data_IF_154668058989
#
_entry.id   IF_154668058989
#
_cell.length_a   1.000
_cell.length_b   1.000
_cell.length_c   1.000
_cell.angle_alpha   90.00
_cell.angle_beta   90.00
_cell.angle_gamma   90.00
#
_symmetry.space_group_name_H-M   'P 1'
#
loop_
_entity.id
_entity.type
_entity.pdbx_description
1 polymer ?
#
# COMPACT_ATOMS: atom_id res chain seq x y z
N UNK A 1 59.35 -8.58 -2.19
CA UNK A 1 58.24 -8.04 -1.56
C UNK A 1 57.64 -8.04 -3.26
N UNK A 2 56.31 -8.64 -2.74
CA UNK A 2 55.00 -8.55 -3.59
C UNK A 2 54.03 -7.37 -3.90
N UNK A 3 54.26 -6.16 -4.60
CA UNK A 3 53.34 -5.20 -4.28
C UNK A 3 51.90 -6.17 -4.69
N UNK A 4 50.73 -5.31 -3.60
CA UNK A 4 49.48 -6.07 -3.93
C UNK A 4 49.28 -5.15 -4.79
N UNK A 5 48.73 -5.55 -6.17
CA UNK A 5 47.84 -5.12 -7.39
C UNK A 5 46.79 -4.96 -7.27
N UNK A 6 46.24 -4.00 -6.56
CA UNK A 6 44.71 -3.43 -6.13
C UNK A 6 44.11 -2.70 -7.61
N UNK A 7 43.11 -4.20 -8.19
CA UNK A 7 42.72 -4.28 -9.12
C UNK A 7 41.17 -2.97 -8.93
N UNK A 8 42.09 -2.04 -9.04
CA UNK A 8 40.55 -1.09 -9.43
C UNK A 8 39.95 -1.45 -10.56
N UNK A 9 38.94 -2.21 -10.57
CA UNK A 9 37.84 -2.44 -11.52
C UNK A 9 37.42 -1.40 -11.23
N UNK A 10 37.39 -1.07 -12.81
CA UNK A 10 36.64 1.11 -13.74
C UNK A 10 35.65 0.68 -13.00
N UNK A 11 35.02 1.84 -12.89
CA UNK A 11 33.60 2.45 -12.21
C UNK A 11 32.49 1.47 -13.14
N UNK A 12 31.30 0.49 -12.79
CA UNK A 12 30.64 0.77 -14.04
C UNK A 12 29.90 1.53 -14.84
N UNK A 13 30.15 1.54 -15.90
CA UNK A 13 29.76 2.88 -16.68
C UNK A 13 28.53 3.30 -15.94
N UNK A 14 28.01 4.96 -16.19
CA UNK A 14 27.35 5.32 -15.61
C UNK A 14 26.01 5.12 -16.60
N UNK A 15 24.58 4.27 -15.88
CA UNK A 15 23.70 4.22 -17.22
C UNK A 15 22.79 5.41 -16.35
N UNK A 16 22.24 6.20 -17.94
CA UNK A 16 21.39 7.47 -17.70
C UNK A 16 20.52 7.10 -16.98
N UNK A 17 19.74 7.59 -16.26
CA UNK A 17 18.19 7.37 -15.62
C UNK A 17 17.06 6.98 -16.18
N UNK A 18 16.16 6.65 -15.86
CA UNK A 18 15.25 6.70 -16.51
C UNK A 18 14.06 7.60 -16.81
N UNK A 19 14.17 7.51 -18.43
CA UNK A 19 13.32 9.04 -18.44
C UNK A 19 11.24 8.95 -17.73
N UNK A 20 11.12 10.25 -17.69
CA UNK A 20 9.23 9.97 -17.15
C UNK A 20 8.43 9.59 -18.16
N UNK A 21 9.01 9.26 -19.17
CA UNK A 21 8.15 8.26 -20.41
C UNK A 21 7.93 7.20 -19.90
N UNK A 22 9.23 6.67 -20.14
CA UNK A 22 9.79 5.08 -19.92
C UNK A 22 8.68 4.89 -18.82
N UNK A 23 9.17 5.71 -17.51
CA UNK A 23 8.73 6.00 -16.23
C UNK A 23 7.43 5.31 -16.34
N UNK A 24 6.31 5.85 -16.98
CA UNK A 24 4.80 5.94 -17.30
C UNK A 24 4.14 4.94 -18.03
N UNK A 25 5.06 4.33 -19.31
CA UNK A 25 4.84 3.25 -20.24
C UNK A 25 5.42 1.68 -19.60
N UNK A 26 6.10 2.02 -18.08
CA UNK A 26 6.16 1.08 -17.71
C UNK A 26 5.43 0.42 -16.15
N UNK A 27 4.75 1.63 -16.24
CA UNK A 27 3.82 1.83 -14.58
C UNK A 27 2.57 1.27 -15.73
N UNK A 28 2.40 1.77 -16.91
CA UNK A 28 1.40 1.45 -17.35
C UNK A 28 1.06 0.29 -17.88
N UNK A 29 1.94 -0.71 -18.20
CA UNK A 29 2.36 -2.20 -18.80
C UNK A 29 2.26 -2.66 -17.44
N UNK A 30 2.75 -2.35 -16.43
CA UNK A 30 2.45 -2.99 -15.15
C UNK A 30 1.29 -2.97 -14.65
N UNK A 31 0.41 -1.94 -14.62
CA UNK A 31 -0.93 -1.99 -13.90
C UNK A 31 -1.78 -2.51 -14.56
N UNK A 32 -1.88 -3.00 -16.10
CA UNK A 32 -2.75 -3.56 -17.04
C UNK A 32 -2.22 -5.05 -17.19
N UNK A 33 -1.04 -5.93 -17.15
CA UNK A 33 -0.32 -6.91 -16.84
C UNK A 33 0.63 -7.11 -15.73
N UNK A 34 0.61 -6.86 -14.89
CA UNK A 34 1.57 -7.44 -13.75
C UNK A 34 2.48 -8.53 -13.81
N UNK A 35 4.03 -8.43 -14.11
CA UNK A 35 4.45 -9.56 -13.84
C UNK A 35 5.74 -8.79 -12.83
N UNK A 36 6.20 -9.87 -12.27
CA UNK A 36 7.79 -9.64 -11.33
C UNK A 36 8.79 -9.15 -12.00
N UNK A 37 8.97 -7.65 -11.79
CA UNK A 37 10.15 -6.78 -12.30
C UNK A 37 11.53 -7.52 -11.84
N UNK A 38 12.54 -6.98 -12.60
CA UNK A 38 13.90 -7.46 -12.13
C UNK A 38 14.22 -5.81 -11.14
N UNK A 39 14.71 -6.60 -9.93
CA UNK A 39 14.59 -5.66 -8.68
C UNK A 39 15.52 -4.80 -9.10
N UNK A 40 15.74 -3.38 -9.00
CA UNK A 40 16.95 -2.76 -9.26
C UNK A 40 17.82 -2.51 -7.95
N UNK A 41 19.10 -2.69 -8.24
CA UNK A 41 20.34 -2.35 -6.87
C UNK A 41 20.71 -1.31 -6.94
N UNK A 42 20.93 -0.50 -8.49
CA UNK A 42 21.37 1.19 -8.76
C UNK A 42 20.64 2.53 -7.88
N UNK A 43 21.31 2.21 -6.97
CA UNK A 43 20.75 3.52 -5.92
C UNK A 43 20.47 4.82 -6.38
N UNK A 44 21.80 5.56 -6.99
CA UNK A 44 21.25 6.46 -7.25
C UNK A 44 21.17 6.61 -8.52
N UNK A 45 21.98 5.61 -9.40
CA UNK A 45 21.65 6.11 -10.54
C UNK A 45 20.62 5.63 -11.22
N UNK A 46 19.16 4.81 -10.24
CA UNK A 46 18.11 3.96 -10.75
C UNK A 46 16.78 4.59 -9.93
N UNK A 47 17.15 3.94 -8.30
CA UNK A 47 15.93 3.84 -7.52
C UNK A 47 15.46 5.49 -7.35
N UNK A 48 16.60 6.34 -6.54
CA UNK A 48 16.33 7.35 -6.80
C UNK A 48 15.52 8.60 -7.62
N UNK A 49 16.08 8.43 -8.72
CA UNK A 49 15.47 9.21 -9.93
C UNK A 49 14.06 8.50 -10.06
N UNK A 50 13.75 7.11 -10.16
CA UNK A 50 12.70 6.12 -10.26
C UNK A 50 11.37 6.96 -9.25
N UNK A 51 12.17 6.98 -8.05
CA UNK A 51 11.32 7.12 -6.84
C UNK A 51 10.62 8.68 -6.80
N UNK A 52 10.98 9.44 -7.28
CA UNK A 52 10.84 10.89 -7.27
C UNK A 52 9.99 11.20 -8.45
N UNK A 53 10.25 10.30 -9.29
CA UNK A 53 9.16 10.23 -10.62
C UNK A 53 7.96 9.64 -10.41
N UNK A 54 7.87 8.38 -9.54
CA UNK A 54 7.10 8.01 -8.56
C UNK A 54 6.12 8.56 -8.10
N UNK A 55 6.84 9.41 -7.16
CA UNK A 55 6.37 10.65 -6.02
C UNK A 55 5.28 11.46 -6.90
N UNK A 56 6.06 12.38 -7.65
CA UNK A 56 5.73 13.20 -9.00
C UNK A 56 4.13 12.95 -9.44
N UNK A 57 4.42 11.49 -9.99
CA UNK A 57 3.73 11.32 -11.15
C UNK A 57 2.09 11.05 -10.34
N UNK A 58 2.80 9.81 -8.88
CA UNK A 58 1.30 9.83 -7.87
C UNK A 58 0.47 10.69 -7.61
N UNK A 59 1.33 11.74 -6.98
CA UNK A 59 0.96 13.03 -6.39
C UNK A 59 -0.23 13.70 -7.42
N UNK A 60 0.52 14.43 -9.01
CA UNK A 60 -0.19 14.95 -9.36
C UNK A 60 -1.58 13.98 -9.94
N UNK A 61 -1.42 12.23 -10.01
CA UNK A 61 -2.68 11.68 -10.37
C UNK A 61 -3.80 11.39 -9.40
N UNK A 62 -3.46 11.61 -8.05
CA UNK A 62 -4.30 11.39 -6.75
C UNK A 62 -4.81 12.90 -6.60
N UNK A 63 -4.13 13.61 -7.12
CA UNK A 63 -4.99 15.22 -6.90
C UNK A 63 -5.76 15.48 -7.69
N UNK A 64 -5.71 15.09 -9.06
CA UNK A 64 -6.57 15.08 -10.05
C UNK A 64 -8.19 14.14 -9.99
N UNK A 65 -7.81 12.62 -9.88
CA UNK A 65 -8.65 11.64 -8.40
C UNK A 65 -9.58 11.98 -7.92
N UNK A 66 -8.37 13.10 -6.75
CA UNK A 66 -9.74 13.66 -5.58
C UNK A 66 -10.21 15.21 -6.28
N UNK A 67 -10.16 15.91 -7.09
CA UNK A 67 -10.57 16.83 -7.51
C UNK A 67 -11.91 16.31 -8.53
N UNK A 68 -11.81 15.36 -9.12
CA UNK A 68 -12.59 14.55 -10.01
C UNK A 68 -13.57 13.97 -8.96
N UNK A 69 -13.20 13.20 -7.91
CA UNK A 69 -14.41 12.92 -6.98
C UNK A 69 -15.09 13.96 -6.11
N UNK A 70 -14.26 15.08 -5.82
CA UNK A 70 -14.59 16.02 -5.65
C UNK A 70 -15.86 16.70 -5.98
N UNK A 71 -15.67 17.12 -7.34
CA UNK A 71 -17.24 17.08 -8.29
C UNK A 71 -18.12 16.41 -8.11
N UNK A 72 -17.93 15.15 -8.71
CA UNK A 72 -18.75 13.91 -8.52
C UNK A 72 -19.66 13.97 -7.46
N UNK A 73 -19.20 14.00 -6.01
CA UNK A 73 -19.54 14.51 -5.12
C UNK A 73 -20.59 15.76 -5.06
N UNK A 74 -20.33 16.99 -5.15
CA UNK A 74 -21.00 18.40 -4.98
C UNK A 74 -21.98 17.72 -6.37
N UNK A 75 -21.84 17.42 -7.11
CA UNK A 75 -23.01 17.19 -8.14
C UNK A 75 -24.04 16.12 -7.43
N UNK A 76 -23.88 15.20 -7.07
CA UNK A 76 -24.69 14.57 -6.30
C UNK A 76 -25.24 14.85 -5.05
N UNK A 77 -25.24 16.13 -4.84
CA UNK A 77 -25.75 16.61 -3.48
C UNK A 77 -25.36 16.27 -2.02
N UNK A 78 -23.91 15.13 -2.18
CA UNK A 78 -23.01 14.86 -1.14
C UNK A 78 -21.73 15.64 -0.31
N UNK A 79 -21.22 15.40 0.43
CA UNK A 79 -20.39 16.03 0.79
C UNK A 79 -19.08 15.25 0.84
N UNK A 80 -18.09 15.58 -0.17
CA UNK A 80 -16.84 14.64 -0.43
C UNK A 80 -16.29 14.10 0.83
N UNK A 81 -16.04 15.40 1.81
CA UNK A 81 -15.53 15.19 3.06
C UNK A 81 -17.02 15.24 3.99
N UNK A 82 -17.25 14.02 4.83
CA UNK A 82 -18.37 14.91 5.75
C UNK A 82 -17.59 15.84 6.81
N UNK A 83 -17.80 16.94 6.47
CA UNK A 83 -16.87 18.13 6.86
C UNK A 83 -16.61 18.02 8.38
N UNK A 84 -17.87 17.51 9.26
CA UNK A 84 -17.94 16.79 10.78
C UNK A 84 -16.88 15.98 10.95
N UNK A 85 -16.94 15.18 10.37
CA UNK A 85 -15.84 14.09 10.21
C UNK A 85 -14.10 14.68 10.41
N UNK A 86 -14.32 15.01 9.64
CA UNK A 86 -12.91 16.13 9.74
C UNK A 86 -12.51 16.81 10.63
N UNK A 87 -13.80 17.81 11.07
CA UNK A 87 -13.50 18.96 12.29
C UNK A 87 -13.80 18.24 13.35
N UNK A 88 -14.20 16.85 13.51
CA UNK A 88 -14.22 15.90 14.68
C UNK A 88 -13.16 15.61 15.15
N UNK A 89 -12.39 14.62 14.41
CA UNK A 89 -10.96 14.69 14.46
C UNK A 89 -9.95 15.22 14.41
N UNK A 90 -10.36 16.69 13.68
CA UNK A 90 -8.71 17.66 14.09
C UNK A 90 -9.27 18.35 15.86
N UNK A 91 -10.34 18.69 16.19
CA UNK A 91 -10.68 19.16 16.77
C UNK A 91 -10.56 18.44 18.36
N UNK A 92 -9.89 17.12 18.30
CA UNK A 92 -10.20 16.12 19.45
C UNK A 92 -8.51 15.62 19.13
N UNK A 93 -7.98 15.85 18.78
CA UNK A 93 -6.30 15.08 18.08
C UNK A 93 -5.48 15.96 17.89
N UNK A 94 -4.27 16.01 18.57
CA UNK A 94 -3.23 16.93 18.20
C UNK A 94 -2.36 16.19 17.69
N UNK A 95 -1.49 17.10 16.10
CA UNK A 95 -0.77 16.60 15.39
C UNK A 95 0.09 15.49 15.35
N UNK A 96 0.93 15.68 16.13
CA UNK A 96 1.96 14.78 16.49
C UNK A 96 1.39 12.76 16.87
N UNK A 97 0.44 12.45 17.95
CA UNK A 97 -0.40 11.25 17.70
C UNK A 97 -0.89 10.83 16.37
N UNK A 98 -1.61 11.77 15.72
CA UNK A 98 -1.89 11.66 14.30
C UNK A 98 -1.20 11.04 12.97
N UNK A 99 0.55 11.97 13.24
CA UNK A 99 1.68 11.98 12.75
C UNK A 99 2.07 10.43 12.47
N UNK A 100 2.39 9.91 14.23
CA UNK A 100 2.74 8.90 14.24
C UNK A 100 1.90 7.92 13.69
N UNK A 101 0.84 7.82 14.22
CA UNK A 101 -0.14 6.56 13.73
C UNK A 101 0.17 6.59 12.35
N UNK A 102 -0.59 7.93 11.59
CA UNK A 102 -1.31 7.65 10.02
C UNK A 102 0.11 7.70 8.90
N UNK A 103 0.87 8.53 10.04
CA UNK A 103 2.23 8.58 8.74
C UNK A 103 3.22 7.32 8.54
N UNK A 104 3.68 7.23 10.42
CA UNK A 104 4.39 5.86 9.94
C UNK A 104 3.84 4.34 10.83
N UNK A 105 3.22 4.74 11.35
CA UNK A 105 2.89 3.15 11.61
C UNK A 105 1.68 2.73 10.84
N UNK A 106 0.81 3.32 10.27
CA UNK A 106 -0.14 2.79 9.79
C UNK A 106 0.58 2.31 8.22
N UNK A 107 1.39 3.00 7.74
CA UNK A 107 1.93 2.77 6.10
C UNK A 107 2.95 1.55 7.19
N UNK A 108 3.41 1.34 7.58
CA UNK A 108 4.21 0.52 7.73
C UNK A 108 3.34 -0.99 7.94
N UNK A 109 2.66 -1.25 8.46
CA UNK A 109 1.35 -2.04 9.09
C UNK A 109 1.28 -2.57 7.55
N UNK A 110 0.77 -1.94 6.83
CA UNK A 110 -0.30 -1.75 5.33
C UNK A 110 0.72 -2.35 4.47
N UNK A 111 2.03 -2.15 4.61
CA UNK A 111 3.28 -2.57 3.57
C UNK A 111 3.46 -3.79 3.93
N UNK A 112 3.14 -4.32 5.12
CA UNK A 112 3.79 -5.90 5.60
C UNK A 112 2.74 -6.74 5.27
N UNK A 113 0.96 -6.01 5.25
CA UNK A 113 0.10 -6.36 4.56
C UNK A 113 -0.13 -7.21 3.64
N UNK A 114 -0.27 -5.87 2.90
CA UNK A 114 -0.72 -6.37 1.38
C UNK A 114 0.91 -6.14 -0.05
N UNK A 115 1.71 -5.97 1.03
CA UNK A 115 3.28 -6.04 0.06
C UNK A 115 4.26 -6.80 0.05
N UNK A 116 4.39 -6.85 1.71
CA UNK A 116 5.38 -8.15 2.02
C UNK A 116 5.01 -9.28 0.98
N UNK A 117 3.80 -10.20 0.83
CA UNK A 117 3.22 -11.53 0.41
C UNK A 117 3.80 -11.13 -1.57
N UNK A 118 3.85 -10.13 -1.80
CA UNK A 118 3.82 -10.07 -2.88
C UNK A 118 5.00 -10.65 -3.64
N UNK A 119 5.87 -10.72 -2.94
CA UNK A 119 7.29 -11.53 -3.21
C UNK A 119 7.01 -13.02 -1.89
N UNK A 120 7.01 -13.88 -3.14
CA UNK A 120 6.71 -15.80 -2.43
C UNK A 120 7.89 -15.41 -1.65
N UNK A 121 7.08 -16.04 -0.19
CA UNK A 121 8.07 -16.20 0.52
C UNK A 121 7.17 -17.12 2.07
N UNK A 122 7.48 -18.09 2.53
CA UNK A 122 6.57 -18.88 2.99
C UNK A 122 6.49 -17.74 4.96
N UNK A 123 7.59 -17.50 5.24
CA UNK A 123 7.64 -16.43 6.13
C UNK A 123 6.98 -15.27 5.84
N UNK A 124 7.39 -14.26 4.73
CA UNK A 124 6.36 -13.28 4.39
C UNK A 124 4.74 -13.70 4.39
N UNK A 125 3.98 -14.48 3.61
CA UNK A 125 3.41 -14.96 3.83
C UNK A 125 2.77 -14.99 5.36
N UNK A 126 3.08 -16.05 6.01
CA UNK A 126 3.22 -15.65 7.80
C UNK A 126 3.17 -14.14 8.31
N UNK A 127 4.19 -13.51 8.32
CA UNK A 127 4.09 -12.02 8.71
C UNK A 127 2.86 -11.50 8.21
N UNK A 128 2.70 -11.23 7.13
CA UNK A 128 1.43 -10.68 6.43
C UNK A 128 0.14 -11.07 6.60
N UNK A 129 -0.35 -12.05 7.15
CA UNK A 129 -1.28 -12.89 7.90
C UNK A 129 -1.45 -12.67 9.69
N UNK A 130 -0.50 -12.60 10.16
CA UNK A 130 -0.42 -12.30 11.46
C UNK A 130 -0.24 -10.73 11.59
N UNK A 131 0.35 -9.53 11.27
CA UNK A 131 0.24 -8.07 10.90
C UNK A 131 -1.36 -8.17 10.50
N UNK A 132 -2.01 -8.15 9.45
CA UNK A 132 -3.56 -8.49 9.26
C UNK A 132 -4.39 -8.47 10.61
N UNK A 133 -4.52 -10.08 11.20
CA UNK A 133 -5.23 -10.74 11.94
C UNK A 133 -5.03 -9.60 13.03
N UNK A 134 -3.76 -9.32 13.96
CA UNK A 134 -3.39 -8.72 14.89
C UNK A 134 -3.59 -7.36 14.85
N UNK A 135 -3.66 -6.42 13.86
CA UNK A 135 -3.84 -5.01 13.18
C UNK A 135 -5.37 -4.79 13.02
N UNK A 136 -6.03 -5.63 12.14
CA UNK A 136 -7.14 -5.33 11.09
C UNK A 136 -8.05 -6.21 11.85
N UNK A 137 -7.80 -7.36 12.84
CA UNK A 137 -8.87 -8.71 12.92
C UNK A 137 -9.86 -8.00 13.66
N UNK A 138 -9.45 -7.17 14.79
CA UNK A 138 -9.82 -6.99 15.97
C UNK A 138 -11.11 -5.34 15.44
N UNK A 139 -10.63 -4.68 14.76
CA UNK A 139 -11.37 -3.25 14.25
C UNK A 139 -12.36 -4.08 13.12
N UNK A 140 -12.50 -5.62 12.51
CA UNK A 140 -13.57 -5.87 11.42
C UNK A 140 -14.29 -6.99 12.42
N UNK A 141 -13.85 -7.03 14.05
CA UNK A 141 -14.58 -8.15 14.64
C UNK A 141 -15.89 -7.41 15.30
N UNK A 142 -15.39 -5.81 15.40
CA UNK A 142 -15.86 -4.47 16.47
C UNK A 142 -16.77 -3.79 14.93
N UNK A 143 -16.65 -4.46 14.14
CA UNK A 143 -17.50 -3.57 13.07
C UNK A 143 -18.48 -4.32 12.32
N UNK A 144 -18.43 -5.53 12.54
CA UNK A 144 -19.11 -6.57 12.50
C UNK A 144 -20.00 -7.16 13.11
N UNK A 145 -19.92 -6.20 14.42
CA UNK A 145 -20.92 -6.42 15.68
C UNK A 145 -20.38 -8.14 16.11
N UNK A 146 -19.21 -8.78 15.91
CA UNK A 146 -18.97 -10.23 16.09
C UNK A 146 -18.77 -10.36 17.71
N UNK A 147 -19.56 -11.38 18.39
CA UNK A 147 -19.29 -11.63 19.92
C UNK A 147 -17.86 -12.26 19.79
N UNK A 148 -17.30 -12.36 20.91
CA UNK A 148 -16.27 -12.63 21.16
C UNK A 148 -15.84 -14.57 21.17
N UNK A 149 -16.55 -15.46 21.53
CA UNK A 149 -16.39 -16.88 20.91
C UNK A 149 -16.41 -16.58 19.36
N UNK A 150 -16.93 -15.78 17.97
CA UNK A 150 -16.64 -15.80 17.25
C UNK A 150 -15.16 -15.28 16.97
N UNK A 151 -14.62 -14.43 17.40
CA UNK A 151 -13.57 -13.79 17.67
C UNK A 151 -12.24 -15.02 17.67
N UNK A 152 -12.48 -15.58 18.67
CA UNK A 152 -11.70 -16.75 19.36
C UNK A 152 -11.60 -18.01 18.30
N UNK A 153 -13.12 -18.40 17.67
CA UNK A 153 -13.24 -19.39 16.40
C UNK A 153 -12.38 -19.02 15.26
N UNK A 154 -12.54 -17.90 14.88
CA UNK A 154 -11.70 -17.14 13.65
C UNK A 154 -10.10 -17.37 14.32
N UNK A 155 -9.49 -17.24 15.47
CA UNK A 155 -8.52 -17.32 15.82
C UNK A 155 -7.67 -18.41 15.87
N UNK A 156 -8.29 -19.56 16.28
CA UNK A 156 -8.06 -20.70 16.64
C UNK A 156 -8.07 -21.44 15.19
N UNK A 157 -9.07 -21.20 14.14
CA UNK A 157 -9.04 -21.69 12.67
C UNK A 157 -7.56 -21.12 12.17
N UNK A 158 -7.67 -19.76 12.33
CA UNK A 158 -6.11 -19.23 11.69
C UNK A 158 -4.99 -19.65 12.33
N UNK A 159 -4.96 -20.68 13.53
CA UNK A 159 -3.49 -20.93 13.99
C UNK A 159 -3.79 -22.70 13.31
N UNK A 160 -5.01 -23.24 13.37
CA UNK A 160 -4.65 -24.13 12.42
C UNK A 160 -4.63 -24.39 10.99
N UNK A 161 -4.76 -22.91 10.25
CA UNK A 161 -5.03 -23.06 8.49
C UNK A 161 -3.43 -22.54 8.67
N UNK A 162 -2.41 -21.69 9.75
CA UNK A 162 -1.64 -21.19 9.43
C UNK A 162 -0.49 -22.94 9.77
N UNK A 163 -0.69 -23.36 10.73
CA UNK A 163 0.18 -24.60 11.09
C UNK A 163 0.13 -26.28 9.73
N UNK A 164 -1.29 -26.04 9.51
CA UNK A 164 -1.40 -26.53 8.35
C UNK A 164 -0.43 -26.02 6.90
N UNK A 165 -0.59 -25.01 6.76
CA UNK A 165 0.46 -24.22 5.66
C UNK A 165 1.91 -24.90 6.24
N UNK A 166 2.30 -24.58 7.30
CA UNK A 166 3.85 -24.34 7.85
C UNK A 166 3.94 -26.33 7.98
N UNK A 167 3.35 -27.01 8.11
CA UNK A 167 3.52 -28.23 7.94
C UNK A 167 3.98 -29.19 6.62
N UNK A 168 2.36 -28.46 6.16
CA UNK A 168 2.27 -29.34 4.63
C UNK A 168 3.20 -28.16 3.27
N UNK A 169 3.89 -29.70 2.96
CA UNK A 169 4.72 -29.04 1.86
C UNK A 169 4.09 -29.12 0.35
N UNK A 170 2.98 -29.73 0.41
CA UNK A 170 2.09 -29.88 -0.84
C UNK A 170 1.35 -28.46 -1.07
N UNK A 171 0.54 -27.85 0.49
CA UNK A 171 0.24 -26.44 0.29
C UNK A 171 1.52 -25.33 -0.08
N UNK A 172 2.19 -25.48 0.33
CA UNK A 172 3.35 -24.51 0.29
C UNK A 172 3.62 -24.70 -1.35
N UNK A 173 4.19 -25.71 -2.15
CA UNK A 173 3.97 -25.85 -3.24
C UNK A 173 3.15 -25.25 -3.71
N UNK A 174 1.57 -25.40 -3.78
CA UNK A 174 0.40 -25.06 -4.56
C UNK A 174 0.53 -23.33 -3.99
N UNK A 175 0.58 -22.88 -3.11
CA UNK A 175 1.00 -21.68 -2.86
C UNK A 175 2.07 -20.78 -3.68
N UNK A 176 3.31 -20.93 -3.99
CA UNK A 176 4.43 -21.17 -4.75
C UNK A 176 3.80 -21.28 -6.40
N UNK A 177 3.16 -22.62 -6.92
CA UNK A 177 2.73 -22.45 -8.04
C UNK A 177 1.98 -21.24 -8.61
N UNK A 178 1.05 -20.92 -7.51
CA UNK A 178 0.07 -19.76 -7.67
C UNK A 178 0.48 -18.11 -8.44
N UNK A 179 1.82 -17.36 -7.29
CA UNK A 179 2.84 -16.52 -7.43
C UNK A 179 3.33 -17.14 -9.01
N UNK A 180 3.92 -18.22 -8.61
CA UNK A 180 4.94 -18.24 -10.27
C UNK A 180 4.02 -18.71 -11.25
N UNK A 181 2.64 -19.16 -11.48
CA UNK A 181 1.93 -19.00 -12.82
C UNK A 181 0.80 -17.97 -12.84
N UNK A 182 0.38 -16.99 -11.87
CA UNK A 182 -0.46 -15.94 -11.83
C UNK A 182 -0.45 -15.02 -10.77
N UNK A 183 0.59 -14.70 -10.91
CA UNK A 183 1.11 -13.32 -10.48
C UNK A 183 0.13 -12.29 -10.29
N UNK A 184 -0.41 -12.22 -11.43
CA UNK A 184 -1.16 -10.73 -11.46
C UNK A 184 -2.66 -10.97 -10.82
N UNK A 185 -3.16 -12.02 -10.72
CA UNK A 185 -4.23 -12.67 -9.63
C UNK A 185 -3.83 -12.43 -8.05
N UNK A 186 -2.70 -12.52 -8.12
CA UNK A 186 -1.73 -12.60 -6.42
C UNK A 186 -2.06 -10.62 -6.23
N UNK A 187 -1.19 -10.13 -7.36
CA UNK A 187 -1.34 -8.67 -7.23
C UNK A 187 -2.70 -8.12 -7.21
N UNK A 188 -3.52 -8.33 -8.51
CA UNK A 188 -4.57 -7.73 -8.01
C UNK A 188 -5.61 -7.94 -6.90
N UNK A 189 -5.45 -8.77 -6.18
CA UNK A 189 -6.33 -9.23 -4.55
C UNK A 189 -5.52 -8.82 -3.90
N UNK A 190 -3.84 -8.27 -3.70
CA UNK A 190 -3.51 -7.97 -2.98
C UNK A 190 -4.23 -6.17 -3.49
N UNK A 191 -3.84 -5.20 -4.32
CA UNK A 191 -4.41 -4.38 -4.54
C UNK A 191 -5.70 -4.25 -4.24
N UNK A 192 -6.72 -4.68 -4.14
CA UNK A 192 -8.14 -4.79 -4.31
C UNK A 192 -8.13 -4.86 -3.10
N UNK A 193 -7.81 -5.78 -1.83
CA UNK A 193 -7.91 -5.83 -0.37
C UNK A 193 -7.39 -4.67 0.23
N UNK A 194 -6.43 -3.89 -0.29
CA UNK A 194 -5.94 -3.22 0.14
C UNK A 194 -6.52 -1.75 0.33
N UNK A 195 -7.13 -1.74 -1.54
CA UNK A 195 -8.44 -0.46 -1.51
C UNK A 195 -9.87 -0.87 -0.38
N UNK A 196 -10.08 -1.99 -0.27
CA UNK A 196 -11.51 -2.93 0.65
C UNK A 196 -11.16 -2.22 1.85
N UNK A 197 -10.12 -2.33 2.37
CA UNK A 197 -9.69 -2.02 4.06
C UNK A 197 -10.09 -1.02 4.40
N UNK A 198 -9.65 0.08 3.38
CA UNK A 198 -10.14 1.56 3.50
C UNK A 198 -11.58 2.11 3.71
N UNK A 199 -12.67 1.14 3.36
CA UNK A 199 -13.86 1.80 3.66
C UNK A 199 -14.32 1.06 5.44
N UNK A 200 -13.45 0.83 5.98
CA UNK A 200 -13.18 1.07 7.60
C UNK A 200 -13.22 2.57 8.39
N UNK A 201 -13.04 3.56 6.98
CA UNK A 201 -12.39 4.83 7.21
C UNK A 201 -14.29 5.60 7.39
N UNK A 202 -15.07 4.87 6.69
CA UNK A 202 -16.69 5.40 6.26
C UNK A 202 -17.26 4.63 6.57
N UNK A 203 -17.16 3.55 7.85
CA UNK A 203 -18.21 2.82 8.27
C UNK A 203 -19.47 3.49 9.02
N UNK A 204 -19.49 4.95 9.34
CA UNK A 204 -20.00 5.49 9.94
C UNK A 204 -20.89 6.78 8.99
N UNK A 205 -20.92 6.47 7.57
CA UNK A 205 -21.25 7.17 6.93
C UNK A 205 -22.28 6.76 6.24
N UNK A 206 -23.44 7.79 5.88
CA UNK A 206 -24.44 7.42 5.10
C UNK A 206 -24.82 7.64 3.65
N UNK A 207 -23.51 7.73 2.67
CA UNK A 207 -23.18 7.45 1.76
C UNK A 207 -23.55 6.37 0.93
N UNK A 208 -24.36 6.41 -0.36
CA UNK A 208 -25.08 5.39 -1.01
C UNK A 208 -23.52 4.32 -1.24
N UNK A 209 -23.66 2.80 -1.84
CA UNK A 209 -22.70 2.21 -2.06
C UNK A 209 -21.62 2.41 -3.22
N UNK A 210 -22.65 3.28 -4.31
CA UNK A 210 -21.68 3.51 -5.84
C UNK A 210 -21.11 4.80 -5.50
N UNK A 211 -20.98 5.60 -4.17
CA UNK A 211 -20.52 6.62 -3.64
C UNK A 211 -19.14 6.00 -3.11
N UNK A 212 -19.57 5.16 -2.21
CA UNK A 212 -18.32 4.73 -1.39
C UNK A 212 -17.73 3.62 -2.07
N UNK A 213 -17.96 3.29 -3.25
CA UNK A 213 -16.71 2.20 -4.44
C UNK A 213 -15.81 3.22 -5.35
N UNK A 214 -16.59 4.43 -5.33
CA UNK A 214 -16.05 5.58 -6.27
C UNK A 214 -14.87 5.86 -5.18
N UNK A 215 -14.74 5.84 -3.76
CA UNK A 215 -13.99 6.50 -3.02
C UNK A 215 -12.67 5.19 -2.89
N UNK A 216 -12.92 4.01 -3.47
CA UNK A 216 -11.78 2.69 -3.95
C UNK A 216 -10.73 3.66 -4.61
N UNK A 217 -11.20 3.95 -5.59
CA UNK A 217 -10.42 4.61 -6.64
C UNK A 217 -8.40 5.12 -6.27
N UNK A 218 -8.88 6.15 -5.78
CA UNK A 218 -7.36 6.35 -5.07
C UNK A 218 -6.77 5.54 -4.19
N UNK A 219 -7.37 4.60 -3.40
CA UNK A 219 -7.23 3.41 -2.71
C UNK A 219 -6.08 2.73 -4.13
N UNK A 220 -6.81 2.02 -4.56
CA UNK A 220 -6.65 1.39 -5.91
C UNK A 220 -5.34 1.60 -6.59
N UNK A 221 -5.45 3.11 -6.70
CA UNK A 221 -3.85 3.49 -7.74
C UNK A 221 -3.08 3.65 -7.09
N UNK A 222 -3.61 4.48 -5.64
CA UNK A 222 -2.41 3.93 -5.01
C UNK A 222 -1.53 2.55 -4.32
N UNK A 223 -2.32 1.73 -4.55
CA UNK A 223 -2.09 -0.35 -4.53
C UNK A 223 -1.07 -0.12 -5.16
N UNK A 224 -1.43 -0.07 -6.78
CA UNK A 224 -0.78 0.18 -8.20
C UNK A 224 0.46 0.66 -7.57
N UNK A 225 0.63 1.44 -7.42
CA UNK A 225 2.19 2.50 -7.24
C UNK A 225 2.83 1.67 -6.06
N UNK A 226 2.41 1.44 -4.78
CA UNK A 226 3.06 0.78 -3.97
C UNK A 226 3.71 -0.71 -4.20
N UNK A 227 2.92 -1.35 -4.94
CA UNK A 227 3.15 -2.66 -5.11
C UNK A 227 4.36 -2.56 -6.70
N UNK A 228 4.14 -1.70 -7.45
CA UNK A 228 5.41 -1.76 -8.74
C UNK A 228 6.40 -0.88 -8.06
N UNK A 229 6.51 -0.11 -6.99
CA UNK A 229 8.16 0.34 -6.24
C UNK A 229 7.97 -0.87 -5.08
N UNK A 230 7.25 -1.58 -4.81
CA UNK A 230 8.10 -2.68 -3.64
C UNK A 230 8.47 -3.48 -4.29
N UNK A 231 7.67 -3.68 -5.90
CA UNK A 231 8.55 -5.17 -6.66
C UNK A 231 9.57 -4.64 -7.20
N UNK A 232 9.79 -3.40 -7.92
CA UNK A 232 10.83 -2.82 -8.29
C UNK A 232 12.30 -2.69 -7.40
N UNK A 233 11.68 -1.61 -6.77
CA UNK A 233 12.80 -0.84 -5.75
C UNK A 233 12.84 -1.51 -4.20
N UNK A 234 12.27 -2.33 -3.34
CA UNK A 234 11.78 -3.03 -2.31
C UNK A 234 11.13 -2.56 -1.66
N UNK A 235 11.10 -2.99 -0.07
CA UNK A 235 10.12 -2.76 0.42
C UNK A 235 10.29 -0.97 1.46
N UNK A 236 11.41 -0.91 1.69
CA UNK A 236 11.88 0.63 2.13
C UNK A 236 10.99 1.39 0.87
N UNK A 237 11.55 1.59 0.07
CA UNK A 237 11.07 2.37 -0.84
C UNK A 237 9.14 2.00 -1.08
N UNK A 238 8.61 1.36 -0.58
CA UNK A 238 7.79 1.53 -0.61
C UNK A 238 7.11 1.94 0.44
N UNK A 239 7.43 1.35 1.46
CA UNK A 239 7.01 2.58 2.88
C UNK A 239 7.20 4.06 3.12
N UNK A 240 8.41 4.15 2.02
CA UNK A 240 8.96 5.79 2.18
C UNK A 240 7.78 6.41 1.55
N UNK A 241 7.63 5.73 0.19
CA UNK A 241 6.70 6.43 -0.82
C UNK A 241 5.38 6.84 -0.28
N UNK A 242 4.29 5.36 0.80
CA UNK A 242 3.07 5.31 1.39
C UNK A 242 3.61 6.79 2.49
N UNK A 243 4.31 6.47 2.90
CA UNK A 243 4.20 7.66 4.64
C UNK A 243 4.59 9.20 3.66
N UNK A 244 5.29 9.27 2.32
CA UNK A 244 5.26 10.82 1.90
C UNK A 244 3.70 10.83 1.34
N UNK A 245 2.58 10.27 1.07
CA UNK A 245 1.66 10.14 0.58
C UNK A 245 0.61 10.70 1.77
N UNK A 246 0.79 9.76 2.70
CA UNK A 246 0.16 10.15 4.39
C UNK A 246 0.51 11.32 4.88
N UNK A 247 1.79 12.09 4.60
CA UNK A 247 2.60 13.22 5.35
C UNK A 247 1.85 13.97 4.60
N UNK A 248 2.11 14.41 2.96
CA UNK A 248 1.10 15.45 2.31
C UNK A 248 -0.53 15.48 2.49
N UNK A 249 -0.89 14.36 2.98
CA UNK A 249 -2.53 14.12 2.95
C UNK A 249 -2.90 15.10 4.24
N UNK A 250 -1.68 14.81 5.61
CA UNK A 250 -1.69 15.24 6.56
C UNK A 250 -2.10 16.40 6.80
N UNK A 251 -0.89 17.10 6.06
CA UNK A 251 -0.36 18.47 6.33
C UNK A 251 -1.10 19.27 5.16
N UNK A 252 -2.03 19.27 4.16
CA UNK A 252 -2.88 19.39 3.39
C UNK A 252 -3.67 19.92 4.65
N UNK A 253 -4.51 18.36 5.57
CA UNK A 253 -5.70 18.73 6.05
C UNK A 253 -5.41 19.93 7.20
N UNK A 254 -4.11 19.20 8.34
CA UNK A 254 -4.06 20.12 9.04
C UNK A 254 -3.76 21.72 8.81
N UNK A 255 -3.18 21.97 7.38
CA UNK A 255 -3.05 23.35 6.88
C UNK A 255 -4.28 24.25 6.65
N UNK A 256 -5.33 23.06 6.30
CA UNK A 256 -6.89 23.93 5.60
C UNK A 256 -7.44 23.91 6.69
N UNK A 257 -7.31 23.34 7.84
CA UNK A 257 -8.16 23.25 9.42
C UNK A 257 -7.23 24.68 9.89
N UNK A 258 -6.49 25.07 10.12
CA UNK A 258 -5.71 25.87 10.69
C UNK A 258 -6.64 27.09 10.46
N UNK A 259 -6.98 27.63 8.82
CA UNK A 259 -7.91 28.65 8.15
C UNK A 259 -9.15 28.79 8.18
N UNK A 260 -10.08 27.85 8.60
CA UNK A 260 -11.27 27.55 8.99
C UNK A 260 -11.88 27.55 10.53
#
# INVERSE_FOLDING_TARGET
MRTPVFFFTAAPPYAAPPTVQDTLRQLWVFALRPKLPRREHKVVETKLPLILQLALIETVLQTLLFIALALVFSAAGADYLPTGYARAFSANLSFFPVFVMAVLLAPLTEELVFRLPLVYSRSFIVVAVLSFSICYGPVLAQAAGAPAWLVAAGALLLVILLGGYLWSRKWQASMYLLWKRRFGLVFYTSTVLFGLLHLLNYQRSALPLALLLLLLLPKLVGGVFLGYTRLRLGMGWAVALHMYHNLMVLLLLFGYMARV
#
